data_IF_221507273705
#
_entry.id   IF_221507273705
#
_cell.length_a   1.000
_cell.length_b   1.000
_cell.length_c   1.000
_cell.angle_alpha   90.00
_cell.angle_beta   90.00
_cell.angle_gamma   90.00
#
_symmetry.space_group_name_H-M   'P 1'
#
loop_
_entity.id
_entity.type
_entity.pdbx_description
1 polymer ?
#
# COMPACT_ATOMS: atom_id res chain seq x y z
N UNK A 1 -17.21 -42.93 44.37
CA UNK A 1 -17.01 -43.47 43.05
C UNK A 1 -16.92 -41.97 42.03
N UNK A 2 -15.17 -42.44 41.42
CA UNK A 2 -14.96 -40.93 41.18
C UNK A 2 -15.39 -40.60 39.70
N UNK A 3 -16.04 -39.44 39.23
CA UNK A 3 -16.23 -39.04 38.24
C UNK A 3 -14.65 -38.33 37.75
N UNK A 4 -14.35 -38.79 37.06
CA UNK A 4 -13.03 -38.55 36.56
C UNK A 4 -13.38 -37.49 34.77
N UNK A 5 -13.82 -36.12 35.19
CA UNK A 5 -13.85 -35.21 33.87
C UNK A 5 -12.72 -34.91 33.09
N UNK A 6 -12.01 -35.71 31.98
CA UNK A 6 -11.03 -35.53 30.95
C UNK A 6 -12.16 -34.63 30.25
N UNK A 7 -11.14 -33.35 30.57
CA UNK A 7 -11.30 -32.48 29.38
C UNK A 7 -10.71 -32.91 28.15
N UNK A 8 -11.54 -33.28 26.91
CA UNK A 8 -10.93 -33.86 25.46
C UNK A 8 -9.77 -32.13 25.18
N UNK A 9 -8.62 -31.90 25.66
CA UNK A 9 -7.89 -30.94 24.90
C UNK A 9 -8.23 -31.27 23.35
N UNK A 10 -8.98 -30.44 22.79
CA UNK A 10 -8.93 -30.06 21.47
C UNK A 10 -7.39 -30.50 20.65
N UNK A 11 -7.48 -31.25 20.11
CA UNK A 11 -6.43 -31.41 19.21
C UNK A 11 -6.12 -30.20 18.36
N UNK A 12 -4.70 -30.34 17.96
CA UNK A 12 -4.12 -28.97 17.28
C UNK A 12 -4.86 -29.11 15.70
N UNK A 13 -4.91 -30.84 15.20
CA UNK A 13 -5.42 -30.99 14.16
C UNK A 13 -7.07 -31.03 13.96
N UNK A 14 -7.96 -30.95 15.47
CA UNK A 14 -9.27 -30.79 15.38
C UNK A 14 -9.56 -29.35 15.27
N UNK A 15 -8.78 -28.45 15.68
CA UNK A 15 -8.84 -26.85 15.52
C UNK A 15 -9.00 -26.42 13.95
N UNK A 16 -7.55 -27.28 13.33
CA UNK A 16 -7.53 -27.17 11.95
C UNK A 16 -8.16 -27.61 11.02
N UNK A 17 -8.89 -28.44 11.39
CA UNK A 17 -10.19 -29.58 10.95
C UNK A 17 -11.55 -28.39 10.67
N UNK A 18 -12.09 -27.84 11.98
CA UNK A 18 -12.84 -26.69 12.55
C UNK A 18 -12.85 -25.47 11.25
N UNK A 19 -11.56 -25.05 11.10
CA UNK A 19 -10.89 -23.83 10.65
C UNK A 19 -11.23 -23.82 8.70
N UNK A 20 -10.99 -25.78 8.55
CA UNK A 20 -10.81 -25.98 7.16
C UNK A 20 -12.57 -26.50 7.07
N UNK A 21 -13.43 -26.56 7.39
CA UNK A 21 -14.77 -26.16 7.22
C UNK A 21 -15.33 -25.04 6.79
N UNK A 22 -14.56 -23.69 6.87
CA UNK A 22 -14.97 -22.61 6.37
C UNK A 22 -14.30 -22.57 4.57
N UNK A 23 -15.12 -22.96 3.22
CA UNK A 23 -14.57 -22.95 1.93
C UNK A 23 -13.86 -21.79 1.74
N UNK A 24 -14.14 -20.58 2.27
CA UNK A 24 -12.63 -19.57 2.17
C UNK A 24 -11.25 -20.18 2.38
N UNK A 25 -11.62 -20.49 3.51
CA UNK A 25 -9.62 -20.69 4.22
C UNK A 25 -9.39 -21.87 3.25
N UNK A 26 -10.47 -23.13 3.03
CA UNK A 26 -10.14 -24.18 2.35
C UNK A 26 -9.55 -24.11 1.06
N UNK A 27 -9.91 -22.88 0.35
CA UNK A 27 -9.23 -22.75 -0.99
C UNK A 27 -7.90 -21.31 -1.42
N UNK A 28 -8.00 -21.04 -0.11
CA UNK A 28 -7.14 -19.93 0.11
C UNK A 28 -5.44 -20.80 0.77
N UNK A 29 -6.07 -21.97 1.90
CA UNK A 29 -4.84 -22.83 2.05
C UNK A 29 -4.58 -24.22 0.53
N UNK A 30 -5.89 -24.41 -0.45
CA UNK A 30 -5.13 -25.41 -1.87
C UNK A 30 -4.87 -24.23 -2.56
N UNK A 31 -4.74 -23.14 -2.44
CA UNK A 31 -3.63 -21.74 -3.53
C UNK A 31 -2.37 -21.75 -2.56
N UNK A 32 -2.28 -21.75 -1.68
CA UNK A 32 -1.10 -21.66 -0.94
C UNK A 32 -0.30 -23.09 -0.98
N UNK A 33 -1.03 -24.36 -0.79
CA UNK A 33 -0.67 -25.43 -1.41
C UNK A 33 0.11 -25.79 -2.99
N UNK A 34 -0.67 -25.24 -3.39
CA UNK A 34 -0.56 -25.01 -5.09
C UNK A 34 0.70 -24.10 -5.57
N UNK A 35 0.66 -23.12 -4.82
CA UNK A 35 2.27 -22.84 -4.47
C UNK A 35 2.98 -22.97 -3.60
N UNK A 36 3.20 -23.62 -2.76
CA UNK A 36 4.25 -24.41 -1.55
C UNK A 36 5.68 -24.08 -2.17
N UNK A 37 5.70 -24.72 -3.73
CA UNK A 37 7.60 -24.50 -4.56
C UNK A 37 7.79 -23.85 -4.10
N UNK A 38 7.12 -22.95 -5.07
CA UNK A 38 7.13 -21.24 -5.07
C UNK A 38 7.42 -20.45 -3.83
N UNK A 39 6.86 -20.78 -2.75
CA UNK A 39 6.94 -19.94 -1.70
C UNK A 39 8.23 -21.00 -0.90
N UNK A 40 8.71 -22.22 -1.11
CA UNK A 40 9.86 -22.69 -0.79
C UNK A 40 11.09 -22.07 -1.57
N UNK A 41 11.16 -21.58 -2.72
CA UNK A 41 12.07 -20.75 -3.52
C UNK A 41 12.35 -19.47 -3.33
N UNK A 42 10.91 -18.41 -2.68
CA UNK A 42 11.20 -17.06 -2.26
C UNK A 42 11.44 -17.29 -0.54
N UNK A 43 11.50 -18.08 0.14
CA UNK A 43 12.06 -18.58 1.17
C UNK A 43 13.20 -18.53 1.48
N UNK A 44 13.98 -19.35 0.67
CA UNK A 44 15.03 -19.47 0.15
C UNK A 44 15.93 -18.63 -0.52
N UNK A 45 15.62 -18.00 -1.05
CA UNK A 45 15.88 -16.33 -2.04
C UNK A 45 16.13 -15.21 -0.97
N UNK A 46 14.70 -15.36 0.05
CA UNK A 46 14.95 -14.23 1.45
C UNK A 46 16.17 -14.98 2.12
N UNK A 47 16.60 -15.69 2.54
CA UNK A 47 17.54 -16.38 3.60
C UNK A 47 18.65 -16.40 2.77
N UNK A 48 18.88 -16.43 1.21
CA UNK A 48 20.24 -16.32 0.99
C UNK A 48 20.16 -14.29 0.37
N UNK A 49 19.42 -13.63 0.34
CA UNK A 49 19.28 -12.20 0.42
C UNK A 49 19.93 -11.84 1.71
N UNK A 50 19.26 -12.17 2.57
CA UNK A 50 19.81 -11.77 4.49
C UNK A 50 21.03 -12.17 4.83
N UNK A 51 21.11 -13.46 4.07
CA UNK A 51 23.02 -13.98 4.56
C UNK A 51 23.59 -12.62 3.88
N UNK A 52 23.57 -12.82 2.24
CA UNK A 52 24.49 -11.81 1.89
C UNK A 52 24.10 -10.26 2.35
N UNK A 53 23.60 -10.03 3.08
CA UNK A 53 22.41 -8.03 3.14
C UNK A 53 23.82 -8.26 4.27
N UNK A 54 24.35 -8.69 5.14
CA UNK A 54 25.27 -8.88 6.25
C UNK A 54 26.56 -8.20 4.94
N UNK A 55 27.08 -9.51 4.37
CA UNK A 55 28.17 -9.23 3.18
C UNK A 55 28.23 -7.70 2.35
N UNK A 56 26.86 -7.74 1.91
CA UNK A 56 27.23 -6.55 1.15
C UNK A 56 26.92 -5.57 1.71
N UNK A 57 26.27 -5.20 2.84
CA UNK A 57 26.09 -3.86 4.28
C UNK A 57 27.40 -3.70 4.14
N UNK A 58 28.40 -4.86 4.83
CA UNK A 58 29.45 -4.01 5.05
C UNK A 58 30.15 -4.17 3.33
N UNK A 59 30.44 -4.46 2.60
CA UNK A 59 30.93 -3.93 0.95
C UNK A 59 30.50 -3.19 1.03
N UNK A 60 29.30 -2.38 0.80
CA UNK A 60 28.20 -1.07 0.45
C UNK A 60 29.32 0.44 1.91
N UNK A 61 29.08 -0.12 2.62
CA UNK A 61 29.76 0.40 3.94
C UNK A 61 30.78 0.77 3.70
N UNK A 62 31.93 -0.11 3.25
CA UNK A 62 33.51 0.08 2.97
C UNK A 62 33.92 1.09 1.91
N UNK A 63 32.92 0.92 0.66
CA UNK A 63 32.79 1.24 -0.62
C UNK A 63 32.10 3.11 0.10
N UNK A 64 31.35 2.96 0.19
CA UNK A 64 30.94 4.26 1.50
C UNK A 64 32.55 4.95 2.20
N UNK A 65 32.71 4.78 2.61
CA UNK A 65 33.65 5.18 3.68
C UNK A 65 35.15 5.08 2.80
N UNK A 66 35.28 4.42 1.42
CA UNK A 66 36.52 4.58 0.75
C UNK A 66 36.51 5.98 -0.11
N UNK A 67 35.01 6.16 -0.79
CA UNK A 67 34.55 7.11 -1.50
C UNK A 67 34.59 8.53 -0.11
N UNK A 68 34.52 8.41 0.93
CA UNK A 68 34.07 9.65 1.46
C UNK A 68 36.00 9.80 2.01
N UNK A 69 36.61 8.97 1.85
CA UNK A 69 38.60 8.66 2.29
C UNK A 69 38.98 9.41 0.83
N UNK A 70 38.61 9.39 -0.43
CA UNK A 70 39.12 9.50 -1.60
C UNK A 70 38.56 11.11 -1.49
N UNK A 71 37.08 11.42 -1.22
CA UNK A 71 36.89 12.46 -1.60
C UNK A 71 37.57 14.04 -0.57
N UNK A 72 37.84 13.49 0.37
CA UNK A 72 38.72 14.08 1.73
C UNK A 72 40.25 14.50 1.32
N UNK A 73 40.94 13.34 0.64
CA UNK A 73 41.78 13.24 -0.44
C UNK A 73 42.33 14.07 -1.29
N UNK A 74 41.26 14.53 -1.81
CA UNK A 74 41.47 14.84 -3.01
C UNK A 74 41.48 14.69 -4.45
N UNK A 75 41.49 12.78 -4.46
CA UNK A 75 42.12 12.19 -5.39
C UNK A 75 41.44 12.17 -6.54
N UNK A 76 40.16 12.38 -6.58
CA UNK A 76 39.50 12.06 -7.54
C UNK A 76 38.25 13.25 -8.13
N UNK A 77 38.60 13.76 -9.14
CA UNK A 77 38.10 14.69 -10.24
C UNK A 77 36.24 14.85 -10.29
N UNK A 78 35.20 15.20 -9.58
CA UNK A 78 34.21 15.25 -9.91
C UNK A 78 33.18 14.95 -8.44
N UNK A 79 34.10 14.73 -7.29
CA UNK A 79 33.05 13.92 -6.07
C UNK A 79 32.82 15.44 -5.20
N UNK A 80 33.54 16.79 -5.53
CA UNK A 80 32.72 17.74 -5.40
C UNK A 80 30.99 18.14 -5.82
N UNK A 81 30.74 17.60 -6.75
CA UNK A 81 29.11 17.47 -6.61
C UNK A 81 28.68 16.44 -5.46
N UNK A 82 29.22 15.46 -5.06
CA UNK A 82 28.44 14.99 -3.89
C UNK A 82 29.02 15.61 -2.26
N UNK A 83 29.46 16.61 -2.69
CA UNK A 83 29.70 17.32 -1.57
C UNK A 83 28.47 18.52 -1.11
N UNK A 84 27.93 18.36 -2.22
CA UNK A 84 26.34 18.94 -2.23
C UNK A 84 25.24 17.94 -1.41
N UNK A 85 25.11 16.84 -2.04
CA UNK A 85 24.79 15.76 -1.47
C UNK A 85 25.00 15.50 0.34
N UNK A 86 24.54 15.90 0.86
CA UNK A 86 24.28 15.64 2.41
C UNK A 86 23.68 14.54 2.60
N UNK A 87 24.39 13.46 2.49
CA UNK A 87 24.24 11.88 2.64
C UNK A 87 23.51 12.10 4.31
N UNK A 88 23.96 12.98 4.98
CA UNK A 88 23.60 12.86 6.67
C UNK A 88 21.88 13.41 6.67
N UNK A 89 21.90 14.03 5.73
CA UNK A 89 20.31 14.71 5.55
C UNK A 89 19.06 13.61 4.91
N UNK A 90 20.02 13.16 3.95
CA UNK A 90 19.52 12.16 3.21
C UNK A 90 18.97 10.86 3.88
N UNK A 91 19.94 10.72 5.14
CA UNK A 91 19.62 9.10 6.14
C UNK A 91 18.74 9.71 6.70
N UNK A 92 19.03 10.94 7.32
CA UNK A 92 17.81 11.89 8.32
C UNK A 92 16.30 11.99 7.92
N UNK A 93 16.62 12.22 6.72
CA UNK A 93 15.20 12.10 6.01
C UNK A 93 14.35 10.76 5.42
N UNK A 94 15.13 9.60 4.90
CA UNK A 94 14.78 8.73 4.92
C UNK A 94 14.62 8.12 6.13
N UNK A 95 15.25 8.26 7.70
CA UNK A 95 15.03 7.31 8.86
C UNK A 95 13.78 8.25 9.01
N UNK A 96 13.36 9.35 8.38
CA UNK A 96 12.07 10.32 9.16
C UNK A 96 11.00 10.05 8.37
N UNK A 97 11.10 9.40 7.20
CA UNK A 97 10.30 9.31 6.25
C UNK A 97 10.05 7.69 6.41
N UNK A 98 10.97 6.66 7.13
CA UNK A 98 10.47 5.27 7.63
C UNK A 98 9.86 5.35 8.69
N UNK A 99 10.28 6.01 9.57
CA UNK A 99 9.63 6.15 10.98
C UNK A 99 8.32 6.76 10.45
N UNK A 100 7.43 7.74 9.82
CA UNK A 100 6.09 8.18 9.55
C UNK A 100 5.93 6.92 8.76
N UNK A 101 6.36 6.32 7.80
CA UNK A 101 5.48 5.13 7.25
C UNK A 101 5.55 3.56 8.02
N UNK A 102 6.48 3.88 9.33
CA UNK A 102 5.77 2.67 10.35
C UNK A 102 5.06 2.81 10.71
N UNK A 103 5.04 4.30 11.71
CA UNK A 103 3.76 5.11 12.56
C UNK A 103 2.45 4.87 11.29
N UNK A 104 2.82 5.08 10.71
CA UNK A 104 1.49 4.80 9.44
C UNK A 104 0.86 3.38 8.67
N UNK A 105 1.77 2.39 9.11
CA UNK A 105 1.51 1.26 9.00
C UNK A 105 0.62 0.34 9.42
N UNK A 106 0.07 0.47 10.84
CA UNK A 106 -1.69 0.47 11.24
C UNK A 106 -2.45 0.99 10.31
N UNK A 107 -2.68 1.98 9.99
CA UNK A 107 -3.42 2.72 8.88
C UNK A 107 -2.98 2.15 7.65
N UNK A 108 -1.66 1.83 7.06
CA UNK A 108 -1.93 1.55 5.82
C UNK A 108 -1.83 -0.41 5.51
N UNK A 109 -1.81 -1.16 7.11
CA UNK A 109 -2.33 -2.65 6.84
C UNK A 109 -3.68 -2.26 7.02
N UNK A 110 -4.66 -1.56 7.59
CA UNK A 110 -5.67 -1.39 8.08
C UNK A 110 -6.62 -1.14 6.54
N UNK A 111 -5.87 -0.38 5.50
CA UNK A 111 -6.44 0.16 4.36
C UNK A 111 -6.04 -1.25 3.26
N UNK A 112 -4.59 -1.86 3.16
CA UNK A 112 -4.34 -3.06 2.84
C UNK A 112 -5.32 -4.00 2.88
N UNK A 113 -5.47 -4.71 4.24
CA UNK A 113 -6.94 -5.46 4.59
C UNK A 113 -8.12 -5.04 4.47
N UNK A 114 -8.44 -3.92 4.23
CA UNK A 114 -9.90 -3.18 4.03
C UNK A 114 -9.99 -3.49 2.58
N UNK A 115 -11.40 -3.23 2.15
CA UNK A 115 -11.66 -3.24 1.03
C UNK A 115 -11.30 -2.72 0.01
N UNK A 116 -10.20 -1.79 -0.04
CA UNK A 116 -9.70 -0.85 -0.97
C UNK A 116 -8.61 -2.02 -1.69
N UNK A 117 -8.35 -3.44 -1.25
CA UNK A 117 -7.64 -4.28 -1.96
C UNK A 117 -8.69 -5.34 -3.25
N UNK A 118 -10.09 -4.85 -2.68
CA UNK A 118 -10.98 -5.95 -3.67
C UNK A 118 -10.54 -5.42 -4.80
N UNK A 119 -10.38 -6.02 -6.03
CA UNK A 119 -10.45 -5.62 -7.62
C UNK A 119 -11.35 -4.68 -7.96
N UNK A 120 -12.60 -4.79 -7.34
CA UNK A 120 -14.01 -3.95 -7.72
C UNK A 120 -13.54 -2.12 -7.18
N UNK A 121 -13.11 -2.22 -5.97
CA UNK A 121 -12.84 -0.81 -5.34
C UNK A 121 -11.45 -0.32 -6.06
N UNK A 122 -10.49 -1.11 -6.52
CA UNK A 122 -9.59 -0.64 -7.20
C UNK A 122 -9.75 -0.15 -8.57
N UNK A 123 -10.78 -0.47 -9.14
CA UNK A 123 -11.71 -0.16 -10.50
C UNK A 123 -12.14 1.19 -10.05
N UNK A 124 -13.04 1.41 -8.96
CA UNK A 124 -13.48 2.39 -8.55
C UNK A 124 -12.51 3.82 -8.45
N UNK A 125 -11.16 3.34 -8.24
CA UNK A 125 -10.54 4.33 -7.57
C UNK A 125 -9.85 4.56 -8.45
N UNK A 126 -9.13 3.82 -9.73
CA UNK A 126 -8.27 4.10 -10.93
C UNK A 126 -9.44 4.98 -11.88
N UNK A 127 -10.93 4.60 -11.67
CA UNK A 127 -12.09 5.40 -12.56
C UNK A 127 -11.48 6.72 -12.62
N UNK A 128 -11.64 7.12 -10.75
CA UNK A 128 -11.96 8.32 -10.25
C UNK A 128 -10.80 9.10 -10.47
N UNK A 129 -9.23 8.41 -10.41
CA UNK A 129 -8.06 8.97 -10.40
C UNK A 129 -8.10 9.36 -12.05
N UNK A 130 -8.37 8.99 -12.91
CA UNK A 130 -8.75 9.09 -14.51
C UNK A 130 -9.40 10.37 -14.91
N UNK A 131 -10.51 10.48 -14.11
CA UNK A 131 -11.51 11.45 -13.93
C UNK A 131 -11.49 12.79 -13.67
N UNK A 132 -10.56 12.65 -12.76
CA UNK A 132 -9.93 13.76 -11.86
C UNK A 132 -8.51 14.28 -12.63
N UNK A 133 -7.61 13.67 -13.29
CA UNK A 133 -6.35 13.81 -14.51
C UNK A 133 -7.30 14.60 -15.55
N UNK A 134 -8.51 14.23 -16.29
CA UNK A 134 -9.11 14.58 -17.37
C UNK A 134 -9.77 15.89 -17.02
N UNK A 135 -10.21 15.53 -15.94
CA UNK A 135 -10.99 16.63 -15.23
C UNK A 135 -10.06 18.19 -14.91
N UNK A 136 -8.66 17.89 -14.69
CA UNK A 136 -7.80 18.73 -14.23
C UNK A 136 -7.33 19.55 -16.03
N UNK A 137 -6.92 18.64 -16.45
CA UNK A 137 -6.26 18.84 -17.98
C UNK A 137 -7.68 19.69 -18.91
N UNK A 138 -8.76 19.42 -18.76
CA UNK A 138 -9.63 20.17 -19.48
C UNK A 138 -10.18 21.57 -19.09
N UNK A 139 -9.77 21.57 -17.14
CA UNK A 139 -10.51 23.38 -16.49
C UNK A 139 -8.61 23.73 -16.58
N UNK A 140 -7.45 23.14 -16.93
CA UNK A 140 -6.43 24.22 -17.60
C UNK A 140 -6.34 24.69 -19.26
N UNK A 141 -7.05 23.82 -19.88
CA UNK A 141 -7.54 23.40 -21.37
C UNK A 141 -8.35 25.07 -21.52
N UNK A 142 -9.52 24.94 -20.37
CA UNK A 142 -10.40 26.02 -20.38
C UNK A 142 -10.68 27.03 -18.63
N UNK A 143 -9.76 27.82 -19.08
CA UNK A 143 -10.04 28.30 -17.64
C UNK A 143 -11.21 29.04 -17.43
N UNK A 144 -11.84 29.15 -18.34
CA UNK A 144 -12.47 30.27 -18.54
C UNK A 144 -14.21 29.58 -17.40
N UNK A 145 -14.26 28.15 -17.39
CA UNK A 145 -15.28 27.73 -16.62
C UNK A 145 -16.70 28.13 -16.92
N UNK A 146 -17.92 27.89 -16.36
CA UNK A 146 -19.10 28.08 -16.24
C UNK A 146 -19.50 29.52 -15.88
N UNK A 147 -19.29 30.36 -16.92
CA UNK A 147 -19.28 31.72 -16.40
C UNK A 147 -20.86 31.75 -16.02
N UNK A 148 -20.92 32.97 -15.13
CA UNK A 148 -22.17 33.27 -13.71
C UNK A 148 -23.34 32.06 -13.98
N UNK A 149 -24.23 32.58 -12.74
CA UNK A 149 -25.21 31.91 -12.56
C UNK A 149 -26.40 31.06 -13.90
N UNK A 150 -26.05 31.95 -15.46
CA UNK A 150 -26.52 31.06 -16.03
C UNK A 150 -25.86 29.80 -16.75
N UNK A 151 -24.51 30.14 -16.55
CA UNK A 151 -23.50 29.11 -17.24
C UNK A 151 -23.29 27.88 -15.99
N UNK A 152 -23.64 28.05 -15.24
CA UNK A 152 -24.04 26.79 -13.55
C UNK A 152 -25.06 26.22 -14.07
N UNK A 153 -26.66 26.92 -14.14
CA UNK A 153 -27.58 26.32 -14.76
C UNK A 153 -27.78 25.33 -15.53
N UNK A 154 -26.52 25.81 -16.86
CA UNK A 154 -26.68 25.38 -18.45
C UNK A 154 -25.73 23.89 -18.05
N UNK A 155 -24.53 23.76 -17.05
CA UNK A 155 -24.14 22.97 -16.75
C UNK A 155 -25.30 21.63 -15.78
N UNK A 156 -25.69 22.38 -15.00
CA UNK A 156 -26.73 21.47 -14.49
C UNK A 156 -27.19 20.86 -15.11
N UNK A 157 -28.06 21.41 -16.46
CA UNK A 157 -28.65 20.50 -17.30
C UNK A 157 -27.84 19.47 -18.42
N UNK A 158 -26.36 19.26 -18.15
CA UNK A 158 -25.42 18.56 -19.20
C UNK A 158 -25.84 16.94 -18.78
N UNK A 159 -26.08 16.18 -19.49
CA UNK A 159 -26.25 14.61 -18.74
C UNK A 159 -25.24 14.02 -18.16
N UNK A 160 -23.91 14.24 -18.24
CA UNK A 160 -22.86 13.94 -17.67
C UNK A 160 -22.76 14.88 -16.35
N UNK A 161 -22.93 15.85 -16.27
CA UNK A 161 -22.75 16.48 -14.56
C UNK A 161 -24.02 15.67 -13.79
N UNK A 162 -25.33 15.41 -14.42
CA UNK A 162 -26.36 15.28 -13.81
C UNK A 162 -26.14 13.60 -13.40
N UNK A 163 -25.10 12.91 -14.17
CA UNK A 163 -24.48 11.30 -14.35
C UNK A 163 -24.04 11.56 -13.01
N UNK A 164 -22.77 12.42 -12.66
CA UNK A 164 -21.77 12.24 -11.92
C UNK A 164 -22.79 13.16 -10.04
N UNK A 165 -23.61 13.96 -10.39
CA UNK A 165 -23.86 14.15 -9.21
C UNK A 165 -25.17 13.11 -8.51
N UNK A 166 -25.63 12.72 -9.63
CA UNK A 166 -26.45 11.29 -9.21
C UNK A 166 -25.04 10.29 -8.67
N UNK A 167 -24.46 9.90 -8.81
CA UNK A 167 -23.61 8.66 -8.22
C UNK A 167 -23.24 9.47 -6.83
N UNK A 168 -22.54 10.72 -7.11
CA UNK A 168 -22.62 11.36 -5.57
C UNK A 168 -23.92 11.00 -4.69
N UNK A 169 -24.84 11.54 -4.86
CA UNK A 169 -26.03 11.60 -4.12
C UNK A 169 -26.02 9.65 -3.55
N UNK A 170 -25.93 9.06 -4.16
CA UNK A 170 -25.89 6.94 -4.17
C UNK A 170 -24.82 7.43 -2.95
N UNK A 171 -23.13 7.63 -3.37
CA UNK A 171 -22.28 7.65 -2.04
C UNK A 171 -22.63 8.35 -0.59
N UNK A 172 -23.68 9.65 -0.79
CA UNK A 172 -23.98 10.08 0.50
C UNK A 172 -24.86 9.18 1.37
N UNK A 173 -25.45 8.34 0.24
CA UNK A 173 -26.74 7.69 1.16
C UNK A 173 -26.25 6.45 1.43
N UNK A 174 -25.23 5.75 0.91
CA UNK A 174 -24.44 4.55 1.43
C UNK A 174 -23.89 5.18 2.30
N UNK A 175 -23.18 6.30 2.61
CA UNK A 175 -22.25 6.37 3.61
C UNK A 175 -23.21 6.84 4.66
N UNK A 176 -23.99 7.52 4.62
CA UNK A 176 -25.31 7.84 5.53
C UNK A 176 -26.08 6.87 6.24
N UNK A 177 -26.22 6.04 5.75
CA UNK A 177 -26.66 4.70 6.05
C UNK A 177 -25.74 3.74 7.10
N UNK A 178 -24.42 3.98 6.68
CA UNK A 178 -23.48 3.61 7.74
C UNK A 178 -23.01 3.82 9.51
N UNK A 179 -23.47 5.59 9.10
CA UNK A 179 -23.64 6.27 10.41
C UNK A 179 -24.74 6.04 11.08
N UNK A 180 -25.59 5.58 10.81
CA UNK A 180 -27.01 5.59 11.37
C UNK A 180 -26.67 4.34 12.32
N UNK A 181 -25.41 3.16 11.86
CA UNK A 181 -25.46 1.66 11.89
C UNK A 181 -24.17 1.54 13.42
N UNK A 182 -23.80 2.50 13.32
CA UNK A 182 -22.85 2.65 14.79
C UNK A 182 -23.21 3.65 15.34
#
# INVERSE_FOLDING_TARGET
>A
MTANGQVMAISPADALRDRLDDPQIASSLNSLLDHADLLAVLVTGVDGLLRRGDEIGESVTAAVDEIRESSRTGLVPGIESLKEVDLRALAGSLANLSGALIGATPALNTLLTSRLTDPETAEVLAFLGQALAEGRAAADADPGGPKGMFGIWRATKDKDIARGLGFMIQVARAFGRRLAQE
#
